data_IF_402382756831
#
_entry.id   IF_402382756831
#
_cell.length_a   1.000
_cell.length_b   1.000
_cell.length_c   1.000
_cell.angle_alpha   90.00
_cell.angle_beta   90.00
_cell.angle_gamma   90.00
#
_symmetry.space_group_name_H-M   'P 1'
#
loop_
_entity.id
_entity.type
_entity.pdbx_description
1 polymer ?
#
# COMPACT_ATOMS: atom_id res chain seq x y z
N UNK A 1 -0.77 27.99 -21.63
CA UNK A 1 -0.72 27.46 -20.70
C UNK A 1 1.37 27.16 -20.43
N UNK A 2 1.55 26.32 -21.65
CA UNK A 2 3.14 25.78 -21.81
C UNK A 2 3.55 26.78 -22.18
N UNK A 3 3.64 27.81 -23.69
CA UNK A 3 4.21 28.77 -24.02
C UNK A 3 4.11 29.62 -22.98
N UNK A 4 3.30 29.86 -22.25
CA UNK A 4 3.89 31.15 -21.13
C UNK A 4 4.48 30.73 -19.88
N UNK A 5 4.79 29.80 -19.48
CA UNK A 5 5.27 28.74 -18.22
C UNK A 5 3.93 28.83 -16.74
N UNK A 6 3.07 28.58 -17.72
CA UNK A 6 2.28 28.49 -16.62
C UNK A 6 1.44 27.62 -16.44
N UNK A 7 2.75 26.60 -15.22
CA UNK A 7 2.98 25.31 -15.27
C UNK A 7 1.97 24.90 -14.04
N UNK A 8 1.73 25.75 -13.07
CA UNK A 8 0.45 25.64 -12.07
C UNK A 8 -0.58 25.73 -12.13
N UNK A 9 -0.72 26.62 -13.07
CA UNK A 9 -2.71 26.89 -14.11
C UNK A 9 -2.86 25.31 -14.45
N UNK A 10 -1.92 24.54 -15.06
CA UNK A 10 -1.67 23.79 -15.71
C UNK A 10 -2.02 22.15 -15.44
N UNK A 11 -1.29 22.13 -14.49
CA UNK A 11 -1.17 21.05 -13.25
C UNK A 11 -2.68 20.93 -12.36
N UNK A 12 -3.31 21.75 -12.49
CA UNK A 12 -4.62 22.46 -11.38
C UNK A 12 -5.58 22.01 -12.40
N UNK A 13 -5.36 22.32 -14.06
CA UNK A 13 -6.82 22.19 -14.69
C UNK A 13 -7.53 20.86 -14.62
N UNK A 14 -8.72 20.96 -14.48
CA UNK A 14 -9.32 19.72 -14.21
C UNK A 14 -10.36 19.61 -15.63
N UNK A 15 -9.99 18.54 -15.96
CA UNK A 15 -10.95 18.34 -17.74
C UNK A 15 -12.42 17.66 -17.64
N UNK A 16 -13.54 18.38 -17.30
CA UNK A 16 -14.91 17.95 -17.60
C UNK A 16 -14.88 17.54 -19.00
N UNK A 17 -14.95 16.40 -19.21
CA UNK A 17 -15.80 15.79 -20.57
C UNK A 17 -17.22 16.56 -21.03
N UNK A 18 -17.93 17.00 -20.39
CA UNK A 18 -19.17 17.33 -20.70
C UNK A 18 -19.03 18.84 -21.40
N UNK A 19 -18.26 19.36 -20.97
CA UNK A 19 -17.67 20.50 -22.08
C UNK A 19 -16.92 20.46 -23.47
N UNK A 20 -16.78 18.95 -23.63
CA UNK A 20 -16.30 18.65 -25.14
C UNK A 20 -17.59 18.18 -26.37
N UNK A 21 -17.45 19.02 -27.35
CA UNK A 21 -18.74 18.07 -28.21
C UNK A 21 -17.76 17.21 -29.22
N UNK A 22 -16.52 16.90 -28.99
CA UNK A 22 -15.91 16.16 -29.93
C UNK A 22 -15.31 15.45 -28.76
N UNK A 23 -15.26 14.37 -28.40
CA UNK A 23 -14.35 13.29 -27.96
C UNK A 23 -12.92 13.01 -28.16
N UNK A 24 -12.16 13.22 -29.46
CA UNK A 24 -11.02 13.37 -29.63
C UNK A 24 -10.32 14.35 -29.22
N UNK A 25 -11.10 15.45 -29.52
CA UNK A 25 -10.47 16.73 -28.63
C UNK A 25 -10.49 16.29 -26.67
N UNK A 26 -11.26 15.66 -26.52
CA UNK A 26 -11.47 15.64 -25.38
C UNK A 26 -10.23 14.73 -24.78
N UNK A 27 -10.26 13.66 -25.69
CA UNK A 27 -8.93 12.44 -25.40
C UNK A 27 -7.74 12.90 -25.74
N UNK A 28 -7.40 13.97 -26.33
CA UNK A 28 -6.12 14.53 -26.87
C UNK A 28 -5.74 15.81 -25.55
N UNK A 29 -6.40 16.77 -25.29
CA UNK A 29 -6.29 17.54 -24.41
C UNK A 29 -6.59 16.90 -22.63
N UNK A 30 -7.20 15.49 -22.44
CA UNK A 30 -7.05 14.99 -21.38
C UNK A 30 -5.48 13.76 -21.56
N UNK A 31 -4.89 13.24 -22.51
CA UNK A 31 -3.95 12.93 -22.36
C UNK A 31 -2.53 13.93 -21.78
N UNK A 32 -2.33 15.16 -22.78
CA UNK A 32 -1.85 15.97 -22.76
C UNK A 32 -1.70 16.50 -21.32
N UNK A 33 -2.60 16.85 -21.09
CA UNK A 33 -2.95 17.76 -19.25
C UNK A 33 -2.09 16.60 -18.54
N UNK A 34 -2.89 15.19 -18.40
CA UNK A 34 -2.82 13.94 -17.64
C UNK A 34 -1.04 13.67 -17.70
N UNK A 35 -0.20 13.77 -18.56
CA UNK A 35 0.96 13.05 -19.09
C UNK A 35 1.95 14.64 -18.39
N UNK A 36 1.55 16.10 -18.39
CA UNK A 36 2.22 16.81 -17.53
C UNK A 36 2.08 17.01 -16.32
N UNK A 37 0.81 16.85 -15.90
CA UNK A 37 0.54 16.46 -14.51
C UNK A 37 1.08 15.94 -14.04
N UNK A 38 1.65 14.36 -14.37
CA UNK A 38 3.15 13.43 -13.94
C UNK A 38 4.08 13.67 -13.76
N UNK A 39 4.74 14.44 -14.88
CA UNK A 39 5.77 15.06 -14.83
C UNK A 39 6.39 15.36 -13.26
N UNK A 40 7.57 15.02 -12.17
CA UNK A 40 7.79 15.63 -11.48
C UNK A 40 9.08 16.60 -11.57
N UNK A 41 9.19 17.10 -12.76
CA UNK A 41 10.21 17.77 -13.07
C UNK A 41 9.73 19.53 -13.33
N UNK A 42 8.79 19.23 -13.30
CA UNK A 42 7.81 20.89 -13.71
C UNK A 42 8.07 21.71 -12.65
N UNK A 43 8.68 22.83 -13.54
CA UNK A 43 8.96 24.13 -12.09
C UNK A 43 8.33 24.54 -11.72
N UNK A 44 7.47 23.90 -10.61
CA UNK A 44 6.44 24.43 -9.45
C UNK A 44 6.85 25.36 -8.56
N UNK A 45 8.11 25.30 -8.07
CA UNK A 45 8.80 25.73 -6.72
C UNK A 45 8.13 25.46 -5.49
N UNK A 46 7.63 24.14 -5.93
CA UNK A 46 7.08 23.25 -4.54
C UNK A 46 8.50 21.97 -3.75
N UNK A 47 8.48 22.29 -2.54
CA UNK A 47 9.31 21.33 -2.05
C UNK A 47 8.34 20.49 -1.81
N UNK A 48 8.63 18.79 -2.81
CA UNK A 48 7.72 17.90 -3.13
C UNK A 48 7.81 16.90 -1.55
N UNK A 49 9.30 16.68 -0.97
CA UNK A 49 9.35 16.42 -0.13
C UNK A 49 8.94 16.21 1.19
N UNK A 50 8.46 17.73 1.49
CA UNK A 50 8.34 18.09 2.76
C UNK A 50 6.82 18.21 2.60
N UNK A 51 5.72 18.29 1.18
CA UNK A 51 4.64 17.91 1.22
C UNK A 51 4.20 16.57 1.35
N UNK A 52 4.88 15.48 0.89
CA UNK A 52 4.71 13.84 1.17
C UNK A 52 5.39 13.79 2.70
N UNK A 53 5.81 14.27 3.45
CA UNK A 53 6.05 14.01 4.62
C UNK A 53 4.70 14.74 5.68
N UNK A 54 4.68 15.93 5.12
CA UNK A 54 3.19 16.75 5.88
C UNK A 54 2.09 15.71 5.73
N UNK A 55 1.84 15.40 4.52
CA UNK A 55 0.88 14.62 4.42
C UNK A 55 0.61 13.18 4.98
N UNK A 56 1.86 12.62 5.15
CA UNK A 56 2.37 11.56 5.89
C UNK A 56 1.69 11.94 7.60
N UNK A 57 2.41 12.84 7.98
CA UNK A 57 2.39 13.44 9.65
C UNK A 57 0.40 13.39 9.78
N UNK A 58 -0.22 13.75 8.92
CA UNK A 58 -1.42 14.15 9.02
C UNK A 58 -2.26 13.21 8.98
N UNK A 59 -1.77 11.90 8.39
CA UNK A 59 -2.60 9.98 8.27
C UNK A 59 -2.30 10.00 9.40
N UNK A 60 -1.17 10.01 10.27
CA UNK A 60 -0.59 9.44 11.29
C UNK A 60 -1.35 10.32 12.73
N UNK A 61 -1.49 11.22 12.79
CA UNK A 61 -2.29 12.16 13.63
C UNK A 61 -3.87 11.69 13.13
N UNK A 62 -4.02 11.39 11.83
CA UNK A 62 -5.98 10.80 12.17
C UNK A 62 -5.55 9.61 12.66
N UNK A 63 -5.21 8.68 12.52
CA UNK A 63 -4.70 7.26 13.13
C UNK A 63 -4.63 7.03 14.35
N UNK A 64 -4.08 8.40 14.88
CA UNK A 64 -3.37 8.16 16.17
C UNK A 64 -4.98 8.62 16.84
N UNK A 65 -5.55 9.97 16.17
CA UNK A 65 -6.74 10.21 17.38
C UNK A 65 -8.14 9.44 17.05
N UNK A 66 -8.22 8.38 15.90
CA UNK A 66 -8.60 7.29 15.73
C UNK A 66 -9.06 5.65 16.71
N UNK A 67 -7.26 5.92 17.04
CA UNK A 67 -7.56 4.92 17.97
C UNK A 67 -7.42 5.55 19.31
N UNK A 68 -7.05 6.43 19.66
CA UNK A 68 -7.57 7.35 20.88
C UNK A 68 -8.94 7.24 21.27
N UNK A 69 -9.72 7.12 20.19
CA UNK A 69 -11.22 7.81 20.44
C UNK A 69 -12.15 5.93 20.57
N UNK A 70 -11.21 5.10 19.85
CA UNK A 70 -11.77 3.57 20.28
C UNK A 70 -11.42 3.34 21.43
N UNK A 71 -10.44 3.77 22.10
CA UNK A 71 -9.87 2.93 23.36
C UNK A 71 -11.02 3.89 24.33
N UNK A 72 -10.84 4.53 24.18
CA UNK A 72 -11.76 6.05 25.05
C UNK A 72 -13.40 5.54 25.64
N UNK A 73 -14.18 4.54 24.15
CA UNK A 73 -15.10 5.02 24.01
C UNK A 73 -15.70 3.46 24.05
N UNK A 74 -15.11 2.78 24.59
CA UNK A 74 -15.04 1.23 24.65
C UNK A 74 -15.61 0.44 23.74
N UNK A 75 -15.32 0.52 22.38
CA UNK A 75 -16.32 0.82 21.34
C UNK A 75 -16.92 -0.95 21.06
N UNK A 76 -16.68 -1.82 22.11
CA UNK A 76 -17.24 -3.08 21.78
C UNK A 76 -18.91 -2.77 22.16
N UNK A 77 -19.12 -2.30 22.98
CA UNK A 77 -20.94 -1.86 23.07
C UNK A 77 -21.51 -0.77 21.78
N UNK A 78 -20.79 -0.63 20.75
CA UNK A 78 -21.09 -0.27 19.64
C UNK A 78 -21.79 -1.35 18.62
N UNK A 79 -23.12 -1.04 18.46
CA UNK A 79 -23.58 -2.33 17.78
C UNK A 79 -23.11 -2.80 16.29
N UNK A 80 -22.84 -1.65 15.07
CA UNK A 80 -21.83 -1.72 13.82
C UNK A 80 -20.58 -2.16 14.09
N UNK A 81 -19.68 -1.72 14.81
CA UNK A 81 -18.13 -2.57 14.99
C UNK A 81 -18.61 -3.89 16.02
N UNK A 82 -19.08 -4.19 17.14
CA UNK A 82 -19.67 -5.81 16.96
C UNK A 82 -20.17 -6.75 16.29
N UNK A 83 -21.14 -5.74 15.33
CA UNK A 83 -21.71 -6.57 14.10
C UNK A 83 -20.03 -6.86 12.88
N UNK A 84 -19.49 -5.65 12.81
CA UNK A 84 -18.33 -5.92 11.94
C UNK A 84 -17.14 -6.67 12.46
N UNK A 85 -16.57 -6.86 13.55
CA UNK A 85 -16.23 -7.98 14.72
C UNK A 85 -16.75 -9.49 13.99
N UNK A 86 -17.88 -9.82 14.18
CA UNK A 86 -18.68 -10.57 13.77
C UNK A 86 -18.51 -11.20 12.37
N UNK A 87 -18.82 -10.38 11.38
CA UNK A 87 -18.67 -10.59 10.00
C UNK A 87 -17.33 -10.69 9.67
N UNK A 88 -16.11 -10.20 10.26
CA UNK A 88 -14.92 -10.47 9.94
C UNK A 88 -14.22 -12.08 10.49
N UNK A 89 -14.82 -11.89 11.79
CA UNK A 89 -14.45 -13.15 12.23
C UNK A 89 -15.28 -14.55 11.62
N UNK A 90 -16.50 -14.83 10.89
CA UNK A 90 -16.91 -15.25 10.62
C UNK A 90 -16.27 -15.67 8.78
N UNK A 91 -15.62 -14.63 8.34
CA UNK A 91 -14.93 -15.04 6.81
C UNK A 91 -13.81 -15.00 7.35
N UNK A 92 -12.77 -14.87 8.04
CA UNK A 92 -11.95 -15.17 8.23
C UNK A 92 -11.40 -16.45 9.17
N UNK A 93 -12.72 -16.34 9.36
CA UNK A 93 -12.28 -18.25 10.76
C UNK A 93 -10.98 -17.89 11.77
N UNK A 94 -11.27 -19.04 12.58
CA UNK A 94 -10.01 -18.91 13.65
C UNK A 94 -8.79 -19.68 13.38
N UNK A 95 -7.46 -19.14 13.29
CA UNK A 95 -6.24 -19.66 13.33
C UNK A 95 -5.88 -20.81 13.45
N UNK A 96 -5.83 -22.25 12.61
CA UNK A 96 -5.17 -23.59 13.38
C UNK A 96 -3.95 -23.59 12.51
N UNK A 97 -3.45 -24.56 13.54
CA UNK A 97 -2.16 -25.26 12.54
C UNK A 97 -1.99 -25.14 11.26
N UNK A 98 -3.07 -25.98 10.54
CA UNK A 98 -2.61 -25.89 9.07
C UNK A 98 -2.83 -24.48 8.49
N UNK A 99 -3.35 -23.78 9.11
CA UNK A 99 -3.05 -22.08 8.58
C UNK A 99 -1.43 -21.63 8.76
N UNK A 100 -1.05 -21.85 10.43
CA UNK A 100 0.34 -21.69 10.09
C UNK A 100 1.43 -22.35 9.32
N UNK A 101 1.42 -23.44 8.77
CA UNK A 101 1.82 -24.23 7.98
C UNK A 101 1.75 -23.66 6.83
N UNK A 102 0.40 -23.24 6.41
CA UNK A 102 0.15 -22.36 5.05
C UNK A 102 1.37 -21.41 5.07
N UNK A 103 0.92 -20.22 6.31
CA UNK A 103 1.80 -18.77 6.20
C UNK A 103 3.12 -19.22 6.12
N UNK A 104 3.73 -20.10 6.79
CA UNK A 104 5.58 -21.05 6.90
C UNK A 104 5.78 -21.34 4.94
N UNK A 105 5.13 -21.92 4.73
CA UNK A 105 5.18 -22.65 2.94
C UNK A 105 4.97 -21.07 1.91
N UNK A 106 4.55 -19.76 2.59
CA UNK A 106 4.31 -18.54 1.30
C UNK A 106 5.58 -17.85 2.25
N UNK A 107 6.35 -17.53 3.16
CA UNK A 107 7.54 -16.94 2.89
C UNK A 107 8.03 -16.55 2.07
N UNK A 108 8.20 -15.20 1.74
CA UNK A 108 9.03 -14.93 0.50
C UNK A 108 9.37 -13.52 0.72
N UNK A 109 10.34 -13.28 -0.35
CA UNK A 109 10.39 -11.83 -0.75
C UNK A 109 9.50 -11.41 -1.78
N UNK A 110 9.05 -9.63 -1.75
CA UNK A 110 8.31 -8.96 -2.94
C UNK A 110 10.21 -8.28 -3.24
N UNK A 111 9.70 -7.83 -4.31
CA UNK A 111 10.57 -6.86 -5.58
C UNK A 111 11.09 -5.51 -4.91
N UNK A 112 10.37 -5.27 -3.53
CA UNK A 112 10.84 -3.68 -3.31
C UNK A 112 12.22 -4.06 -2.49
N UNK A 113 12.81 -2.49 -1.81
CA UNK A 113 13.71 -2.57 -0.93
C UNK A 113 13.43 -2.96 0.39
N UNK A 114 14.06 -3.19 1.28
CA UNK A 114 14.16 -3.94 2.69
C UNK A 114 15.20 -2.48 3.91
N UNK A 115 15.07 -2.28 4.52
CA UNK A 115 15.64 -1.85 5.71
C UNK A 115 17.17 -2.03 5.83
N UNK A 116 17.43 -3.27 5.50
CA UNK A 116 18.86 -4.18 5.26
C UNK A 116 19.43 -3.99 4.09
N UNK A 117 18.25 -3.88 3.39
CA UNK A 117 19.24 -3.71 1.40
C UNK A 117 19.08 -2.91 1.22
N UNK A 118 19.97 -1.76 0.80
CA UNK A 118 20.19 -0.42 -0.37
C UNK A 118 19.79 -0.29 -1.53
N UNK A 119 19.17 0.71 -2.09
CA UNK A 119 19.44 0.81 -3.60
C UNK A 119 18.21 0.65 -4.23
N UNK A 120 18.20 1.38 -5.68
CA UNK A 120 17.01 0.69 -6.65
C UNK A 120 17.29 -0.29 -7.56
N UNK A 121 18.13 -1.10 -7.43
CA UNK A 121 18.48 -1.97 -8.46
C UNK A 121 18.76 -4.03 -7.03
N UNK A 122 17.93 -3.56 -5.59
CA UNK A 122 17.76 -4.52 -4.95
C UNK A 122 17.42 -5.78 -5.60
N UNK A 123 18.13 -7.10 -5.89
CA UNK A 123 17.31 -8.24 -6.19
C UNK A 123 17.19 -9.42 -5.14
N UNK A 124 16.48 -9.98 -5.44
CA UNK A 124 15.90 -11.41 -4.72
C UNK A 124 17.17 -11.78 -3.64
N UNK A 125 18.22 -12.28 -4.44
CA UNK A 125 19.45 -12.47 -3.65
C UNK A 125 20.03 -11.56 -2.75
N UNK A 126 20.17 -10.59 -2.92
CA UNK A 126 20.25 -9.41 -1.82
C UNK A 126 19.82 -9.37 -0.32
N UNK A 127 18.85 -10.04 -0.44
CA UNK A 127 17.58 -9.56 0.97
C UNK A 127 18.29 -11.23 1.79
N UNK A 128 19.20 -12.11 0.93
CA UNK A 128 19.41 -13.05 2.00
C UNK A 128 21.09 -12.87 2.10
N UNK A 129 20.89 -11.53 2.99
CA UNK A 129 22.12 -11.33 3.15
C UNK A 129 22.67 -11.92 4.97
N UNK A 130 23.56 -11.82 5.44
CA UNK A 130 23.76 -12.12 6.84
C UNK A 130 23.08 -11.21 7.67
N UNK A 131 23.28 -10.20 7.81
CA UNK A 131 22.57 -9.23 8.20
C UNK A 131 20.76 -9.27 8.25
N UNK A 132 19.92 -9.21 9.16
CA UNK A 132 18.40 -9.55 8.91
C UNK A 132 17.91 -8.52 9.75
N UNK A 133 17.44 -7.54 9.52
CA UNK A 133 16.58 -6.69 9.90
C UNK A 133 15.26 -7.29 10.30
N UNK A 134 15.09 -7.04 11.75
CA UNK A 134 13.77 -7.64 12.34
C UNK A 134 13.29 -6.41 13.45
N UNK A 135 11.97 -6.37 13.52
CA UNK A 135 12.13 -5.54 14.97
C UNK A 135 11.35 -7.02 16.28
N UNK A 136 11.90 -5.76 17.40
CA UNK A 136 11.81 -7.22 18.37
C UNK A 136 10.56 -7.78 18.42
N UNK A 137 9.90 -7.35 18.27
CA UNK A 137 8.22 -8.47 18.65
C UNK A 137 8.49 -9.43 17.71
N UNK A 138 9.31 -9.58 16.54
CA UNK A 138 9.61 -10.73 15.55
C UNK A 138 10.40 -11.42 16.24
N UNK A 139 11.57 -11.38 17.17
CA UNK A 139 12.36 -12.02 17.87
C UNK A 139 12.01 -13.60 18.35
N UNK A 140 10.57 -13.78 18.75
CA UNK A 140 10.18 -15.14 19.24
C UNK A 140 10.15 -15.81 18.30
N UNK A 141 9.63 -15.49 16.77
CA UNK A 141 9.26 -16.19 15.55
C UNK A 141 10.71 -16.85 14.62
N UNK A 142 12.07 -15.82 15.05
CA UNK A 142 12.76 -15.69 13.81
C UNK A 142 13.20 -16.86 13.87
N UNK A 143 14.00 -17.81 14.44
CA UNK A 143 13.77 -19.33 14.05
C UNK A 143 13.07 -19.98 13.36
N UNK A 144 12.05 -19.98 13.78
CA UNK A 144 10.18 -20.62 12.80
C UNK A 144 10.62 -20.10 11.44
N UNK A 145 10.87 -18.66 11.53
CA UNK A 145 10.86 -17.95 9.99
C UNK A 145 11.86 -18.53 9.30
N UNK A 146 13.26 -18.60 9.63
CA UNK A 146 14.31 -19.42 8.80
C UNK A 146 14.22 -20.64 8.37
N UNK A 147 14.11 -21.50 9.49
CA UNK A 147 13.56 -22.98 8.93
C UNK A 147 14.84 -23.73 8.83
N UNK A 148 14.84 -24.79 8.58
CA UNK A 148 16.51 -25.32 8.81
C UNK A 148 17.21 -25.23 7.11
N UNK A 149 17.28 -23.75 7.29
CA UNK A 149 17.86 -23.16 6.00
C UNK A 149 19.28 -22.96 5.56
N UNK A 150 19.89 -22.85 5.11
CA UNK A 150 21.77 -22.25 4.60
C UNK A 150 21.81 -21.04 5.54
N UNK A 151 20.46 -20.24 5.18
CA UNK A 151 20.22 -18.78 5.63
C UNK A 151 19.91 -18.82 6.94
N UNK A 152 19.29 -19.74 7.74
CA UNK A 152 19.53 -19.81 8.93
C UNK A 152 21.06 -19.61 10.17
N UNK A 153 21.95 -20.53 9.56
CA UNK A 153 23.01 -20.52 10.07
C UNK A 153 24.00 -19.40 9.75
N UNK A 154 23.78 -18.56 8.68
CA UNK A 154 24.91 -17.62 8.37
C UNK A 154 24.04 -15.87 8.84
N UNK A 155 22.45 -15.98 9.30
CA UNK A 155 21.76 -14.88 9.62
C UNK A 155 22.01 -14.72 11.14
N UNK A 156 22.39 -13.27 11.39
CA UNK A 156 22.57 -12.06 12.16
C UNK A 156 21.52 -11.39 12.43
N UNK A 157 20.53 -11.59 13.66
CA UNK A 157 19.61 -10.56 13.76
C UNK A 157 19.90 -9.52 14.04
N UNK A 158 19.83 -8.32 13.12
CA UNK A 158 19.65 -6.57 13.88
C UNK A 158 18.62 -6.12 14.36
N UNK A 159 17.96 -5.94 15.32
CA UNK A 159 16.91 -5.48 15.75
C UNK A 159 17.03 -3.80 15.38
N UNK A 160 15.94 -3.64 14.31
CA UNK A 160 15.26 -2.22 14.60
C UNK A 160 14.10 -1.29 15.54
N UNK A 161 13.92 -0.23 14.91
CA UNK A 161 12.92 0.19 15.68
C UNK A 161 11.32 -0.17 14.70
N UNK A 162 12.03 0.12 13.51
CA UNK A 162 10.52 -0.29 12.71
C UNK A 162 10.72 0.30 11.62
N UNK A 163 10.05 0.17 10.37
CA UNK A 163 10.24 0.70 8.75
C UNK A 163 10.75 2.07 8.99
N UNK A 164 11.18 2.23 8.00
CA UNK A 164 11.97 3.59 7.24
C UNK A 164 11.19 4.10 6.54
N UNK A 165 10.88 5.50 6.73
CA UNK A 165 10.01 6.34 5.64
C UNK A 165 10.87 6.94 4.74
N UNK A 166 10.38 6.43 3.74
CA UNK A 166 10.90 7.45 2.58
C UNK A 166 9.82 7.69 1.42
N UNK A 167 10.38 8.59 0.73
CA UNK A 167 9.65 9.28 -0.82
C UNK A 167 9.80 9.22 -2.33
N UNK A 168 9.17 8.73 -2.77
CA UNK A 168 9.49 8.15 -4.57
C UNK A 168 8.37 9.39 -5.61
N UNK A 169 9.07 9.11 -6.42
CA UNK A 169 7.75 10.12 -7.50
C UNK A 169 6.29 9.67 -7.85
N UNK A 170 5.74 10.71 -7.87
CA UNK A 170 3.80 10.01 -7.86
C UNK A 170 3.68 11.25 -8.83
N UNK A 171 3.79 13.05 -8.75
CA UNK A 171 3.13 13.28 -9.92
C UNK A 171 4.15 15.11 -9.64
N UNK A 172 3.78 16.07 -10.40
CA UNK A 172 4.37 17.30 -10.20
C UNK A 172 3.93 17.83 -9.31
N UNK A 173 3.10 17.58 -8.25
CA UNK A 173 2.89 18.63 -6.92
C UNK A 173 2.90 17.74 -5.79
N UNK A 174 3.16 16.45 -5.49
CA UNK A 174 3.97 15.54 -4.71
C UNK A 174 4.69 14.68 -5.09
N UNK A 175 5.42 14.00 -3.82
CA UNK A 175 5.92 12.74 -4.26
C UNK A 175 4.98 11.72 -3.55
N UNK A 176 5.47 10.71 -3.25
CA UNK A 176 4.34 9.37 -2.41
C UNK A 176 5.12 8.99 -1.55
N UNK A 177 4.96 9.10 -0.07
CA UNK A 177 5.46 8.01 0.93
C UNK A 177 5.72 6.78 0.81
N UNK A 178 5.97 6.60 1.30
CA UNK A 178 6.62 4.96 1.39
C UNK A 178 7.21 4.50 2.82
N UNK A 179 6.71 3.32 3.22
CA UNK A 179 8.03 2.76 4.59
C UNK A 179 8.05 1.34 3.75
N UNK A 180 9.64 1.54 4.07
CA UNK A 180 10.68 0.41 3.92
C UNK A 180 10.81 -0.10 5.26
N UNK A 181 9.99 -1.28 4.99
CA UNK A 181 10.14 -2.63 5.95
C UNK A 181 11.15 -3.14 6.13
N UNK A 182 11.52 -3.36 7.59
CA UNK A 182 12.72 -4.80 8.00
C UNK A 182 12.89 -5.94 6.78
N UNK A 183 13.64 -6.53 7.00
CA UNK A 183 13.73 -7.95 5.98
C UNK A 183 13.35 -8.74 6.55
N UNK A 184 12.89 -9.33 7.52
CA UNK A 184 12.19 -10.53 8.04
C UNK A 184 10.65 -9.98 8.59
N UNK A 185 10.52 -8.67 8.41
CA UNK A 185 8.83 -8.38 8.81
C UNK A 185 8.15 -8.61 7.43
N UNK A 186 8.70 -8.13 6.34
CA UNK A 186 7.99 -8.37 5.28
C UNK A 186 8.26 -9.74 4.34
N UNK A 187 9.30 -10.30 4.76
CA UNK A 187 9.13 -11.69 4.57
C UNK A 187 7.96 -12.47 5.04
N UNK A 188 7.62 -12.21 6.74
CA UNK A 188 6.30 -13.08 7.19
C UNK A 188 4.79 -12.11 6.94
N UNK A 189 5.43 -11.17 6.57
CA UNK A 189 4.06 -10.47 6.34
C UNK A 189 3.09 -10.66 5.03
N UNK A 190 4.31 -11.59 3.81
CA UNK A 190 3.87 -12.12 2.61
C UNK A 190 3.42 -13.07 2.97
N UNK A 191 3.50 -13.99 3.93
CA UNK A 191 2.97 -15.45 4.06
C UNK A 191 1.50 -14.79 4.77
N UNK A 192 1.40 -14.01 5.74
CA UNK A 192 0.11 -13.86 6.33
C UNK A 192 -0.72 -13.07 5.51
N UNK A 193 -0.13 -11.90 4.53
CA UNK A 193 -0.68 -11.60 3.19
C UNK A 193 -1.47 -12.71 2.29
N UNK A 194 -0.82 -13.42 2.32
CA UNK A 194 -1.26 -15.06 1.22
C UNK A 194 -2.74 -15.78 2.41
N UNK A 195 -2.27 -15.72 3.58
CA UNK A 195 -3.25 -16.43 3.77
C UNK A 195 -4.97 -15.71 3.81
N UNK A 196 -4.73 -14.62 4.06
CA UNK A 196 -6.06 -13.82 4.12
C UNK A 196 -6.19 -13.76 2.53
N UNK A 197 -5.82 -13.42 1.76
CA UNK A 197 -6.19 -13.78 -0.11
C UNK A 197 -6.59 -14.65 0.07
N UNK A 198 -6.65 -16.52 0.57
CA UNK A 198 -7.03 -17.62 -0.01
C UNK A 198 -7.86 -17.46 0.81
N UNK A 199 -8.17 -16.70 2.04
CA UNK A 199 -9.84 -17.02 2.48
C UNK A 199 -10.71 -16.16 1.98
N UNK A 200 -10.25 -14.61 1.63
CA UNK A 200 -11.00 -13.84 0.65
C UNK A 200 -11.63 -14.54 0.05
N UNK A 201 -10.27 -15.52 -1.09
CA UNK A 201 -10.92 -16.04 -2.30
C UNK A 201 -12.20 -16.89 -1.86
N UNK A 202 -12.73 -17.81 -0.89
CA UNK A 202 -13.21 -18.69 -0.47
C UNK A 202 -14.57 -17.54 0.00
N UNK A 203 -14.74 -16.29 -0.41
CA UNK A 203 -15.70 -15.34 -0.23
C UNK A 203 -16.05 -14.25 -1.46
N UNK A 204 -15.64 -15.52 -2.81
CA UNK A 204 -15.67 -15.11 -4.06
C UNK A 204 -15.08 -13.52 -4.46
N UNK A 205 -14.00 -13.01 -3.39
CA UNK A 205 -13.47 -11.97 -3.49
C UNK A 205 -11.80 -12.58 -3.78
N UNK A 206 -11.54 -12.90 -5.12
CA UNK A 206 -10.02 -13.43 -5.66
C UNK A 206 -9.17 -11.84 -5.68
N UNK A 207 -8.44 -11.19 -4.89
CA UNK A 207 -8.17 -10.84 -5.34
C UNK A 207 -5.93 -10.37 -6.35
N UNK A 208 -6.37 -11.74 -6.78
CA UNK A 208 -5.55 -11.90 -8.16
C UNK A 208 -5.83 -12.16 -9.26
N UNK A 209 -7.06 -11.56 -9.33
CA UNK A 209 -8.22 -11.80 -10.19
C UNK A 209 -8.35 -10.76 -10.91
N UNK A 210 -8.11 -9.62 -11.84
CA UNK A 210 -8.52 -8.56 -12.43
C UNK A 210 -9.47 -8.56 -13.36
N UNK A 211 -9.96 -10.15 -13.87
CA UNK A 211 -10.67 -10.40 -15.24
C UNK A 211 -12.28 -9.47 -14.84
N UNK A 212 -12.32 -9.67 -13.27
CA UNK A 212 -13.87 -9.17 -12.93
C UNK A 212 -13.93 -7.57 -12.95
N UNK A 213 -13.04 -7.08 -12.56
CA UNK A 213 -12.99 -5.18 -12.83
C UNK A 213 -12.57 -5.58 -14.07
N UNK A 214 -11.99 -5.92 -15.24
CA UNK A 214 -12.38 -5.48 -16.31
C UNK A 214 -13.42 -5.58 -17.13
N UNK A 215 -14.23 -6.73 -16.91
CA UNK A 215 -15.61 -7.25 -17.15
C UNK A 215 -16.33 -5.78 -17.07
N UNK A 216 -16.55 -5.21 -15.65
CA UNK A 216 -17.31 -4.23 -14.73
C UNK A 216 -16.97 -3.42 -15.72
N UNK A 217 -15.33 -2.90 -15.99
CA UNK A 217 -15.21 -1.00 -16.93
C UNK A 217 -15.35 -1.94 -18.41
N UNK A 218 -15.42 -2.58 -19.07
CA UNK A 218 -16.45 -2.87 -20.26
C UNK A 218 -18.12 -2.43 -20.51
N UNK A 219 -18.83 -2.88 -19.01
CA UNK A 219 -19.87 -2.93 -19.11
C UNK A 219 -20.40 -1.62 -18.35
N UNK A 220 -19.01 -0.74 -17.65
CA UNK A 220 -20.04 0.53 -17.29
C UNK A 220 -20.77 1.51 -17.75
N UNK A 221 -20.53 1.73 -18.96
CA UNK A 221 -21.85 2.70 -19.56
C UNK A 221 -22.95 2.16 -19.73
N UNK A 222 -23.12 0.62 -20.16
CA UNK A 222 -24.53 0.13 -20.39
C UNK A 222 -25.50 -0.22 -19.03
N UNK A 223 -24.56 -0.66 -18.17
CA UNK A 223 -24.95 -1.03 -16.27
C UNK A 223 -24.83 0.23 -15.77
N UNK A 224 -24.69 1.55 -15.84
CA UNK A 224 -24.64 2.66 -15.35
C UNK A 224 -23.47 2.48 -13.99
N UNK A 225 -23.05 1.46 -14.19
CA UNK A 225 -21.31 1.61 -13.23
C UNK A 225 -20.63 2.66 -12.86
N UNK A 226 -20.52 3.21 -11.80
CA UNK A 226 -19.19 4.25 -11.20
C UNK A 226 -18.38 3.74 -10.59
N UNK A 227 -16.59 3.67 -11.31
CA UNK A 227 -15.45 4.25 -10.36
C UNK A 227 -15.47 4.55 -9.52
N UNK A 228 -15.25 4.18 -8.30
CA UNK A 228 -15.01 4.44 -7.06
C UNK A 228 -13.58 4.61 -6.66
N UNK A 229 -12.36 5.65 -6.41
CA UNK A 229 -11.11 5.31 -6.04
C UNK A 229 -11.67 6.28 -4.55
N UNK A 230 -10.66 5.47 -3.04
CA UNK A 230 -10.74 6.18 -2.36
C UNK A 230 -9.29 6.71 -2.34
N UNK A 231 -9.51 8.18 -1.72
CA UNK A 231 -8.13 9.01 -1.27
C UNK A 231 -7.48 8.47 0.00
N UNK A 232 -6.57 8.55 0.35
CA UNK A 232 -5.36 7.74 1.11
C UNK A 232 -6.26 6.74 1.70
N UNK A 233 -6.76 5.57 1.09
CA UNK A 233 -6.83 4.22 1.52
C UNK A 233 -6.39 3.78 2.79
N UNK A 234 -5.18 2.89 2.33
CA UNK A 234 -4.07 3.08 2.89
C UNK A 234 -3.60 3.45 4.06
N UNK A 235 -3.19 4.90 4.05
CA UNK A 235 -3.07 5.60 5.08
C UNK A 235 -3.93 6.22 6.34
N UNK A 236 -5.20 5.88 6.19
CA UNK A 236 -6.27 6.21 7.01
C UNK A 236 -6.72 4.59 7.77
N UNK A 237 -6.03 3.65 7.29
CA UNK A 237 -5.85 2.18 8.75
C UNK A 237 -5.02 2.23 9.89
N UNK A 238 -5.94 3.08 11.03
CA UNK A 238 -5.64 2.53 12.10
C UNK A 238 -5.44 1.66 12.64
N UNK A 239 -4.75 0.68 14.02
CA UNK A 239 -3.98 -0.25 14.39
C UNK A 239 -5.03 -0.54 16.00
#
# INVERSE_FOLDING_TARGET
>A
MCKYGEWSQLVDLEMDASLYEDHSNFADDYLVTSILSKSPNLPLGLDLEQKALDSFKESEDSCRRTNEFFLKNRMDDNNIIRQAKKIIRKSLGPLCRRDLDFVESRFRFGPGATTGVRGSGSVLSDKYDEEIHLTSDLIPFYRAMLGETWWAERAHPVIVEGNRFTTVPKNAKTKRGICIEPTLNIYGQLGVGALLRERLKRLDTDLSNQHVNQRMAERAYADNLATIDLSAASDSISW
#
